data_IF_985580419057
#
_entry.id   IF_985580419057
#
_cell.length_a   1.000
_cell.length_b   1.000
_cell.length_c   1.000
_cell.angle_alpha   90.00
_cell.angle_beta   90.00
_cell.angle_gamma   90.00
#
_symmetry.space_group_name_H-M   'P 1'
#
loop_
_entity.id
_entity.type
_entity.pdbx_description
1 polymer ?
#
# COMPACT_ATOMS: atom_id res chain seq x y z
N UNK A 1 -25.59 -4.13 -9.49
CA UNK A 1 -26.73 -4.51 -8.64
C UNK A 1 -25.65 -3.93 -7.01
N UNK A 2 -26.30 -2.44 -6.52
CA UNK A 2 -25.77 -1.79 -5.39
C UNK A 2 -26.73 -2.16 -4.42
N UNK A 3 -26.70 -2.69 -3.27
CA UNK A 3 -26.90 -2.77 -2.22
C UNK A 3 -25.76 -2.69 -1.09
N UNK A 4 -25.78 -1.78 -0.94
CA UNK A 4 -24.14 -0.52 -0.30
C UNK A 4 -25.33 -0.26 0.76
N UNK A 5 -25.31 -0.15 2.10
CA UNK A 5 -26.26 0.73 2.89
C UNK A 5 -25.49 2.08 3.23
N UNK A 6 -24.99 2.54 2.71
CA UNK A 6 -24.09 4.01 3.18
C UNK A 6 -24.66 5.07 2.09
N UNK A 7 -25.14 4.63 1.03
CA UNK A 7 -25.59 5.44 0.15
C UNK A 7 -27.27 5.06 0.14
N UNK A 8 -27.56 4.25 1.02
CA UNK A 8 -29.21 4.76 1.22
C UNK A 8 -29.37 5.13 2.31
N UNK A 9 -28.65 5.27 3.01
CA UNK A 9 -28.90 6.55 4.38
C UNK A 9 -28.49 8.03 3.95
N UNK A 10 -27.61 8.23 2.84
CA UNK A 10 -28.09 9.46 1.92
C UNK A 10 -28.96 9.58 1.38
N UNK A 11 -29.89 9.18 0.62
CA UNK A 11 -31.02 9.44 0.02
C UNK A 11 -32.20 10.29 0.84
N UNK A 12 -32.25 10.04 2.41
CA UNK A 12 -32.85 10.54 3.60
C UNK A 12 -32.25 11.77 4.15
N UNK A 13 -30.96 12.60 3.51
CA UNK A 13 -30.37 13.53 3.85
C UNK A 13 -30.07 14.20 2.80
N UNK A 14 -29.72 13.77 1.62
CA UNK A 14 -29.33 14.84 0.34
C UNK A 14 -30.51 15.09 -0.54
N UNK A 15 -31.48 14.48 -0.79
CA UNK A 15 -32.69 14.16 -1.84
C UNK A 15 -32.04 13.79 -3.01
N UNK A 16 -30.79 13.52 -3.28
CA UNK A 16 -30.32 12.56 -4.79
C UNK A 16 -30.58 11.38 -4.83
N UNK A 17 -30.87 10.79 -5.86
CA UNK A 17 -31.02 9.41 -6.29
C UNK A 17 -29.96 8.67 -6.26
N UNK A 18 -30.18 7.30 -5.81
CA UNK A 18 -28.62 6.39 -5.96
C UNK A 18 -27.76 6.85 -7.73
N UNK A 19 -28.56 6.36 -8.39
CA UNK A 19 -27.83 6.51 -10.03
C UNK A 19 -27.10 7.97 -9.82
N UNK A 20 -27.40 9.39 -9.40
CA UNK A 20 -26.86 10.22 -9.64
C UNK A 20 -25.70 10.53 -8.75
N UNK A 21 -25.69 9.56 -7.58
CA UNK A 21 -24.71 9.82 -6.12
C UNK A 21 -23.61 9.02 -7.19
N UNK A 22 -24.17 7.66 -7.55
CA UNK A 22 -23.19 6.63 -8.13
C UNK A 22 -21.98 7.57 -9.56
N UNK A 23 -22.91 8.60 -10.19
CA UNK A 23 -22.57 8.96 -11.64
C UNK A 23 -21.75 9.90 -10.54
N UNK A 24 -22.01 11.10 -9.86
CA UNK A 24 -20.80 12.28 -9.42
C UNK A 24 -19.77 11.39 -8.30
N UNK A 25 -20.22 10.25 -7.87
CA UNK A 25 -18.56 9.47 -7.44
C UNK A 25 -18.12 9.48 -8.49
N UNK A 26 -18.21 8.40 -9.81
CA UNK A 26 -17.43 8.13 -11.01
C UNK A 26 -16.59 9.56 -11.34
N UNK A 27 -17.20 10.13 -11.37
CA UNK A 27 -16.47 11.36 -12.57
C UNK A 27 -15.50 12.30 -11.23
N UNK A 28 -15.96 11.95 -9.88
CA UNK A 28 -15.17 12.57 -9.09
C UNK A 28 -13.49 12.12 -8.74
N UNK A 29 -13.55 10.34 -8.63
CA UNK A 29 -12.99 9.61 -8.54
C UNK A 29 -11.74 9.62 -9.94
N UNK A 30 -12.79 9.49 -11.37
CA UNK A 30 -11.83 9.76 -12.31
C UNK A 30 -11.04 11.02 -12.77
N UNK A 31 -11.55 12.14 -11.64
CA UNK A 31 -10.80 13.76 -11.76
C UNK A 31 -9.91 13.50 -10.91
N UNK A 32 -10.08 12.75 -9.52
CA UNK A 32 -9.03 12.51 -8.39
C UNK A 32 -7.71 11.67 -9.12
N UNK A 33 -8.02 10.45 -9.97
CA UNK A 33 -7.03 9.97 -10.84
C UNK A 33 -6.69 10.02 -11.69
N UNK A 34 -6.77 11.57 -12.71
CA UNK A 34 -5.78 12.24 -13.03
C UNK A 34 -4.97 13.23 -12.46
N UNK A 35 -5.60 13.66 -11.30
CA UNK A 35 -4.63 14.14 -10.55
C UNK A 35 -3.52 13.74 -9.32
N UNK A 36 -3.60 12.55 -9.00
CA UNK A 36 -2.90 11.49 -8.31
C UNK A 36 -1.63 11.53 -8.36
N UNK A 37 -0.78 11.02 -9.80
CA UNK A 37 0.50 11.06 -10.46
C UNK A 37 1.21 12.82 -9.62
N UNK A 38 0.79 13.84 -9.69
CA UNK A 38 0.93 14.87 -8.96
C UNK A 38 1.38 15.04 -7.70
N UNK A 39 0.93 14.02 -6.88
CA UNK A 39 1.05 14.02 -5.34
C UNK A 39 1.61 12.41 -4.94
N UNK A 40 1.69 11.50 -5.59
CA UNK A 40 2.01 10.12 -5.67
C UNK A 40 2.82 10.21 -6.96
N UNK A 41 4.44 10.49 -6.81
CA UNK A 41 4.99 9.80 -7.71
C UNK A 41 6.42 9.39 -7.10
N UNK A 42 6.80 8.55 -7.43
CA UNK A 42 8.00 7.39 -6.99
C UNK A 42 9.43 8.23 -7.81
N UNK A 43 10.13 8.93 -6.62
CA UNK A 43 10.62 10.33 -6.58
C UNK A 43 11.95 9.66 -7.78
N UNK A 44 12.78 10.65 -8.57
CA UNK A 44 13.56 10.18 -9.67
C UNK A 44 15.03 10.93 -8.64
N UNK A 45 15.98 10.07 -9.09
CA UNK A 45 17.08 10.65 -8.02
C UNK A 45 18.03 12.04 -8.78
N UNK A 46 18.55 13.09 -8.10
CA UNK A 46 18.80 12.82 -6.86
C UNK A 46 18.62 14.53 -6.01
N UNK A 47 18.44 14.41 -4.24
CA UNK A 47 18.94 14.81 -3.23
C UNK A 47 18.79 13.89 -1.97
N UNK A 48 19.89 14.23 -1.51
CA UNK A 48 19.95 13.44 -0.27
C UNK A 48 18.51 13.73 0.73
N UNK A 49 18.23 13.16 1.69
CA UNK A 49 16.79 13.51 2.31
C UNK A 49 17.32 14.30 3.54
N UNK A 50 16.64 15.36 3.19
CA UNK A 50 16.49 16.25 5.26
C UNK A 50 17.31 15.87 6.44
N UNK A 51 16.63 14.50 6.41
CA UNK A 51 16.69 13.46 7.35
C UNK A 51 17.10 11.97 7.16
N UNK A 52 18.56 11.91 7.07
CA UNK A 52 18.89 10.69 6.35
C UNK A 52 17.99 9.55 7.39
N UNK A 53 17.78 8.29 6.52
CA UNK A 53 16.81 7.13 7.18
C UNK A 53 18.14 6.58 8.09
N UNK A 54 17.55 5.83 9.17
CA UNK A 54 18.87 5.28 10.31
C UNK A 54 19.68 3.90 9.01
N UNK A 55 19.12 3.60 8.30
CA UNK A 55 19.82 2.79 7.26
C UNK A 55 20.38 3.53 6.06
N UNK A 56 21.48 4.10 5.58
CA UNK A 56 21.72 5.12 4.61
C UNK A 56 21.73 4.35 2.78
N UNK A 57 21.21 5.16 2.39
CA UNK A 57 20.61 4.76 0.50
C UNK A 57 19.01 4.25 0.84
N UNK A 58 18.77 4.02 1.86
CA UNK A 58 16.94 4.15 1.66
C UNK A 58 16.44 5.09 1.28
N UNK A 59 15.68 4.76 -0.13
CA UNK A 59 14.92 6.03 -0.88
C UNK A 59 13.61 5.48 -0.76
N UNK A 60 12.83 4.66 -0.13
CA UNK A 60 11.66 4.03 -0.24
C UNK A 60 11.38 3.02 1.22
N UNK A 61 10.33 3.33 1.97
CA UNK A 61 9.96 1.93 2.35
C UNK A 61 8.43 1.25 1.69
N UNK A 62 8.76 -0.16 1.56
CA UNK A 62 7.68 -1.03 0.81
C UNK A 62 6.77 -1.62 2.11
N UNK A 63 5.85 -1.86 1.75
CA UNK A 63 4.48 -2.46 2.60
C UNK A 63 3.31 -3.09 2.14
N UNK A 64 2.29 -3.41 2.53
CA UNK A 64 1.27 -4.12 2.14
C UNK A 64 0.17 -3.97 3.12
N UNK A 65 -1.34 -3.40 2.57
CA UNK A 65 -2.69 -3.58 3.51
C UNK A 65 -3.73 -3.99 2.55
N UNK A 66 -4.18 -5.16 3.93
CA UNK A 66 -5.76 -5.45 2.95
C UNK A 66 -6.38 -4.74 3.16
N UNK A 67 -7.25 -4.36 2.31
CA UNK A 67 -8.33 -3.52 1.96
C UNK A 67 -9.53 -4.26 1.81
N UNK A 68 -9.88 -4.45 3.12
CA UNK A 68 -11.33 -5.57 3.57
C UNK A 68 -12.74 -5.19 2.05
N UNK A 69 -12.93 -6.29 2.01
CA UNK A 69 -14.20 -6.61 0.78
C UNK A 69 -15.50 -6.94 1.10
N UNK A 70 -16.53 -6.79 0.67
CA UNK A 70 -17.67 -7.87 0.65
C UNK A 70 -17.30 -9.55 -0.09
N UNK A 71 -17.32 -10.23 0.75
CA UNK A 71 -17.22 -11.61 -0.74
C UNK A 71 -17.70 -11.08 -1.96
N UNK A 72 -17.14 -11.57 -2.72
CA UNK A 72 -17.31 -11.48 -4.03
C UNK A 72 -18.18 -12.56 -4.59
N UNK A 73 -18.96 -12.80 -5.10
CA UNK A 73 -19.61 -14.26 -6.04
C UNK A 73 -19.20 -14.90 -6.43
N UNK A 74 -17.90 -14.32 -7.51
CA UNK A 74 -17.14 -15.06 -8.67
C UNK A 74 -15.91 -14.90 -7.83
N UNK A 75 -15.06 -15.98 -7.86
CA UNK A 75 -13.54 -16.04 -7.38
C UNK A 75 -13.46 -16.31 -6.50
N UNK A 76 -14.44 -15.64 -5.09
CA UNK A 76 -14.35 -15.49 -3.57
C UNK A 76 -12.95 -16.04 -2.98
N UNK A 77 -12.40 -17.26 -3.63
CA UNK A 77 -11.08 -17.83 -2.94
C UNK A 77 -10.03 -17.19 -2.97
N UNK A 78 -9.47 -16.15 -4.02
CA UNK A 78 -9.03 -15.24 -4.58
C UNK A 78 -8.39 -14.39 -3.74
N UNK A 79 -9.50 -14.10 -3.31
CA UNK A 79 -9.89 -12.67 -2.07
C UNK A 79 -10.09 -12.59 -0.51
N UNK A 80 -9.60 -14.08 -0.71
CA UNK A 80 -9.20 -14.27 1.16
C UNK A 80 -8.11 -14.27 1.31
N UNK A 81 -8.01 -13.71 2.69
CA UNK A 81 -6.43 -13.57 2.95
C UNK A 81 -5.62 -14.65 4.14
N UNK A 82 -4.78 -14.79 4.46
CA UNK A 82 -4.52 -15.61 5.88
C UNK A 82 -4.76 -14.84 6.87
N UNK A 83 -5.89 -13.84 7.22
CA UNK A 83 -6.63 -13.14 8.34
C UNK A 83 -7.86 -13.91 8.19
N UNK A 84 -8.10 -15.06 7.25
CA UNK A 84 -9.53 -15.32 7.10
C UNK A 84 -10.68 -14.53 6.55
N UNK A 85 -10.16 -13.35 5.80
CA UNK A 85 -11.37 -12.45 5.22
C UNK A 85 -10.99 -11.81 4.11
N UNK A 86 -12.31 -11.62 2.82
CA UNK A 86 -11.97 -10.88 1.73
C UNK A 86 -11.39 -9.67 2.04
N UNK A 87 -10.35 -9.52 1.15
CA UNK A 87 -9.79 -8.19 0.48
C UNK A 87 -9.31 -7.80 -0.63
N UNK A 88 -8.22 -6.70 -1.17
CA UNK A 88 -7.84 -6.47 -2.19
C UNK A 88 -6.02 -6.58 -1.38
N UNK A 89 -5.50 -6.96 -1.92
CA UNK A 89 -3.75 -6.58 -1.27
C UNK A 89 -3.42 -5.24 -2.00
N UNK A 90 -3.70 -4.18 -1.07
CA UNK A 90 -3.04 -2.82 -1.43
C UNK A 90 -1.30 -2.69 -1.37
N UNK A 91 -0.30 -2.44 -2.31
CA UNK A 91 1.42 -2.75 -1.77
C UNK A 91 0.89 -0.55 -1.47
N UNK A 92 2.13 -0.57 -0.92
CA UNK A 92 2.33 1.13 -0.30
C UNK A 92 3.25 1.01 -0.41
N UNK A 93 4.35 2.31 -0.85
CA UNK A 93 5.55 2.71 -0.64
C UNK A 93 5.60 4.26 -0.32
N UNK A 94 6.30 4.63 0.69
CA UNK A 94 6.33 6.12 1.75
C UNK A 94 7.87 6.08 1.73
N UNK A 95 8.26 7.31 1.42
CA UNK A 95 9.27 8.01 1.93
C UNK A 95 9.53 7.81 3.41
N UNK A 96 10.81 8.34 3.87
CA UNK A 96 10.99 8.43 5.49
C UNK A 96 10.43 9.61 6.13
N UNK A 97 9.47 10.20 5.55
CA UNK A 97 8.62 11.18 6.42
C UNK A 97 7.21 10.94 6.20
N UNK A 98 6.80 9.96 5.92
CA UNK A 98 5.89 9.04 5.26
C UNK A 98 4.97 9.37 4.26
N UNK A 99 5.01 10.22 3.28
CA UNK A 99 4.48 10.44 1.89
C UNK A 99 4.27 9.58 0.77
N UNK A 100 3.39 9.02 0.24
CA UNK A 100 3.18 7.89 -0.36
C UNK A 100 3.35 8.66 -1.73
N UNK A 101 4.50 7.35 -1.99
CA UNK A 101 5.31 7.49 -3.69
C UNK A 101 5.15 6.62 -4.29
N UNK A 102 4.29 5.46 -4.00
CA UNK A 102 3.70 4.34 -5.22
C UNK A 102 2.56 3.97 -4.39
N UNK A 103 1.46 3.25 -5.09
CA UNK A 103 0.61 2.57 -5.04
C UNK A 103 0.05 1.54 -5.90
N UNK A 104 -0.31 0.21 -5.36
CA UNK A 104 -0.59 -0.50 -6.02
C UNK A 104 -1.76 -1.33 -5.12
N UNK A 105 -2.96 -1.41 -5.87
CA UNK A 105 -4.54 -1.95 -5.29
C UNK A 105 -4.93 -2.43 -5.97
N UNK A 106 -4.71 -3.53 -6.69
CA UNK A 106 -5.39 -4.38 -8.02
C UNK A 106 -5.20 -5.89 -7.46
N UNK A 107 -4.58 -6.25 -6.81
CA UNK A 107 -4.08 -7.73 -6.40
C UNK A 107 -5.41 -8.01 -4.94
N UNK A 108 -5.62 -9.24 -5.42
CA UNK A 108 -6.67 -10.16 -4.52
C UNK A 108 -5.80 -10.65 -3.53
N UNK A 109 -6.77 -10.60 -2.39
CA UNK A 109 -6.38 -10.98 -0.92
C UNK A 109 -5.39 -11.86 -0.66
N UNK A 110 -5.47 -13.07 -1.13
CA UNK A 110 -4.81 -14.19 -1.24
C UNK A 110 -3.36 -14.03 -1.71
N UNK A 111 -3.08 -13.00 -2.59
CA UNK A 111 -1.66 -12.58 -3.60
C UNK A 111 -0.82 -12.44 -2.51
N UNK A 112 0.43 -13.00 -2.46
CA UNK A 112 1.70 -12.70 -1.67
C UNK A 112 2.29 -11.53 -1.72
N UNK A 113 2.69 -10.61 -0.75
CA UNK A 113 3.15 -9.46 -1.08
C UNK A 113 4.60 -9.53 -1.99
N UNK A 114 5.30 -10.58 -2.36
CA UNK A 114 6.24 -11.10 -2.81
C UNK A 114 5.65 -10.35 -4.19
N UNK A 115 4.47 -11.14 -4.77
CA UNK A 115 4.36 -11.70 -6.02
C UNK A 115 3.96 -10.08 -6.71
N UNK A 116 3.07 -9.37 -5.61
CA UNK A 116 2.55 -7.92 -5.92
C UNK A 116 3.48 -7.13 -6.19
N UNK A 117 4.42 -7.46 -5.56
CA UNK A 117 6.03 -6.19 -5.88
C UNK A 117 6.46 -7.08 -7.59
N UNK A 118 6.54 -8.14 -7.82
CA UNK A 118 7.47 -8.66 -8.39
C UNK A 118 6.63 -7.84 -10.10
N UNK A 119 5.05 -8.07 -9.99
CA UNK A 119 4.09 -7.70 -10.86
C UNK A 119 3.96 -6.16 -10.72
N UNK A 120 4.60 -5.67 -10.02
CA UNK A 120 4.39 -3.93 -10.11
C UNK A 120 5.14 -3.45 -11.41
N UNK A 121 5.12 -1.87 -11.64
CA UNK A 121 5.82 -1.08 -12.81
C UNK A 121 7.34 -1.07 -11.27
N UNK A 122 6.86 -0.47 -10.42
CA UNK A 122 7.99 -0.26 -9.14
C UNK A 122 9.14 -1.36 -9.66
N UNK A 123 8.94 -2.64 -9.47
CA UNK A 123 9.84 -3.22 -9.76
C UNK A 123 10.64 -3.63 -10.86
N UNK A 124 10.25 -3.31 -12.34
CA UNK A 124 10.97 -3.41 -13.50
C UNK A 124 11.52 -2.14 -12.97
N UNK A 125 11.04 -1.06 -12.84
CA UNK A 125 12.14 0.23 -12.30
C UNK A 125 13.09 0.25 -11.40
N UNK A 126 13.44 -0.73 -10.33
CA UNK A 126 14.25 -1.04 -9.31
C UNK A 126 15.02 -2.22 -10.18
N UNK A 127 14.84 -3.08 -11.27
CA UNK A 127 16.03 -3.99 -11.70
C UNK A 127 16.04 -3.32 -12.77
N UNK A 128 16.08 -2.17 -13.59
CA UNK A 128 16.78 -1.58 -14.79
C UNK A 128 17.36 -0.54 -14.44
N UNK A 129 16.38 0.55 -14.16
CA UNK A 129 17.17 2.11 -13.98
C UNK A 129 17.63 2.73 -12.56
N UNK A 130 17.70 1.42 -12.14
CA UNK A 130 18.68 2.23 -10.18
C UNK A 130 19.67 2.35 -10.11
N UNK A 131 19.82 3.76 -9.25
CA UNK A 131 21.60 4.01 -9.10
C UNK A 131 21.91 3.05 -8.20
N UNK A 132 23.19 3.03 -8.29
CA UNK A 132 23.98 2.32 -7.43
C UNK A 132 23.49 3.07 -5.77
N UNK A 133 23.55 2.30 -4.89
CA UNK A 133 23.20 2.70 -3.46
C UNK A 133 22.16 3.01 -3.09
N UNK A 134 21.28 2.82 -4.40
CA UNK A 134 19.95 3.09 -3.50
C UNK A 134 19.02 1.73 -3.23
N UNK A 135 18.38 1.73 -1.88
CA UNK A 135 17.44 0.65 -1.30
C UNK A 135 16.18 1.45 -1.42
N UNK A 136 15.33 0.00 -1.34
CA UNK A 136 14.13 0.02 -0.76
C UNK A 136 13.98 -0.59 0.32
N UNK A 137 13.53 -0.50 1.42
CA UNK A 137 13.08 -1.66 2.74
C UNK A 137 11.92 -1.99 3.21
N UNK A 138 11.83 -3.71 2.71
CA UNK A 138 10.69 -3.58 3.15
C UNK A 138 10.51 -4.99 4.31
N UNK A 139 9.52 -5.49 5.38
CA UNK A 139 9.40 -6.45 5.73
C UNK A 139 9.73 -7.56 5.62
N UNK A 140 9.65 -8.88 6.36
CA UNK A 140 9.63 -10.26 6.28
C UNK A 140 8.87 -11.05 5.10
N UNK A 141 8.35 -10.21 4.55
CA UNK A 141 6.77 -10.68 3.75
C UNK A 141 7.01 -10.43 2.17
N UNK A 142 8.60 -9.72 2.07
CA UNK A 142 9.25 -9.20 0.92
C UNK A 142 10.11 -10.20 0.55
N UNK A 143 10.79 -11.24 -0.05
CA UNK A 143 11.80 -11.42 -0.75
C UNK A 143 12.96 -10.16 -0.72
N UNK A 144 14.99 -11.18 -0.23
CA UNK A 144 15.80 -9.92 -0.23
C UNK A 144 15.66 -9.94 -1.68
N UNK A 145 16.20 -8.81 -2.21
CA UNK A 145 16.75 -8.70 -3.85
C UNK A 145 18.19 -7.67 -3.76
N UNK A 146 18.86 -7.13 -4.78
CA UNK A 146 20.02 -6.19 -4.58
C UNK A 146 19.46 -4.89 -4.25
N UNK A 147 18.36 -4.70 -4.32
CA UNK A 147 17.50 -3.16 -4.14
C UNK A 147 16.47 -3.23 -3.31
N UNK A 148 16.49 -4.52 -3.08
CA UNK A 148 15.26 -4.44 -1.27
C UNK A 148 15.73 -5.49 -0.53
N UNK A 149 16.41 -4.47 0.76
CA UNK A 149 16.35 -5.18 1.98
C UNK A 149 15.52 -5.43 2.59
N UNK A 150 15.29 -6.34 3.54
CA UNK A 150 15.02 -7.12 4.55
C UNK A 150 15.10 -7.59 5.66
N UNK A 151 14.45 -7.52 6.95
CA UNK A 151 15.27 -8.06 8.59
C UNK A 151 15.83 -9.35 8.35
N UNK A 152 16.86 -9.75 8.48
CA UNK A 152 17.51 -11.00 8.91
C UNK A 152 16.88 -11.64 9.68
N UNK A 153 16.17 -13.14 9.15
CA UNK A 153 15.85 -14.42 9.91
C UNK A 153 16.84 -15.18 10.88
N UNK A 154 16.36 -14.54 11.81
CA UNK A 154 16.80 -16.07 12.89
C UNK A 154 18.54 -15.10 13.04
N UNK A 155 18.52 -13.81 13.40
CA UNK A 155 19.77 -12.89 13.62
C UNK A 155 20.88 -13.64 14.56
N UNK A 156 22.26 -13.87 14.73
CA UNK A 156 23.06 -14.17 15.43
C UNK A 156 24.12 -13.16 15.74
N UNK A 157 24.57 -12.96 17.19
CA UNK A 157 25.36 -12.27 17.46
C UNK A 157 25.16 -10.40 16.98
N UNK A 158 25.85 -9.77 17.82
CA UNK A 158 25.58 -8.39 17.81
C UNK A 158 25.10 -7.59 16.35
N UNK A 159 25.89 -7.59 15.11
CA UNK A 159 25.70 -6.86 14.13
C UNK A 159 24.53 -7.58 13.63
N UNK A 160 23.74 -8.27 13.97
CA UNK A 160 22.51 -8.83 12.80
C UNK A 160 21.71 -8.33 13.91
N UNK A 161 21.97 -8.30 14.81
CA UNK A 161 20.71 -7.96 15.87
C UNK A 161 20.49 -6.14 15.85
N UNK A 162 21.92 -5.39 15.59
CA UNK A 162 22.00 -4.33 15.53
C UNK A 162 21.63 -3.38 13.92
N UNK A 163 21.80 -4.22 12.96
CA UNK A 163 21.08 -4.72 11.54
C UNK A 163 19.34 -4.57 11.74
N UNK A 164 18.76 -5.06 12.40
CA UNK A 164 17.33 -5.78 12.72
C UNK A 164 16.69 -4.33 13.47
N UNK A 165 17.79 -4.11 14.73
CA UNK A 165 16.99 -2.84 15.19
C UNK A 165 16.70 -1.40 14.55
N UNK A 166 17.85 -1.26 13.65
CA UNK A 166 18.03 0.00 12.96
C UNK A 166 16.90 0.05 11.15
N UNK A 167 16.93 -1.61 10.86
CA UNK A 167 15.67 -1.94 10.29
C UNK A 167 14.43 -1.10 10.53
N UNK A 168 13.93 -2.10 11.55
CA UNK A 168 12.57 -1.48 12.52
C UNK A 168 12.92 0.05 12.63
N UNK A 169 13.39 0.34 12.83
CA UNK A 169 13.76 1.97 13.12
C UNK A 169 13.02 2.71 11.98
N UNK A 170 14.01 2.35 10.44
CA UNK A 170 13.97 2.86 9.51
C UNK A 170 12.31 2.33 8.86
N UNK A 171 11.62 1.27 8.83
CA UNK A 171 10.72 1.04 8.60
C UNK A 171 9.33 1.77 9.67
N UNK A 172 9.35 1.85 10.59
CA UNK A 172 8.64 3.11 11.44
C UNK A 172 7.58 4.04 10.62
N UNK A 173 8.04 4.68 9.81
CA UNK A 173 7.16 5.90 8.84
C UNK A 173 6.34 5.17 8.63
N UNK A 174 6.65 3.67 7.92
CA UNK A 174 5.66 2.78 6.68
C UNK A 174 4.44 2.95 7.67
N UNK A 175 4.95 2.16 8.85
CA UNK A 175 3.88 1.27 10.04
C UNK A 175 3.28 2.54 10.50
N UNK A 176 3.59 4.08 10.69
CA UNK A 176 2.78 5.19 11.18
C UNK A 176 1.72 5.70 10.10
N UNK A 177 2.45 5.54 8.78
CA UNK A 177 1.24 5.95 7.61
C UNK A 177 0.23 5.20 7.34
N UNK A 178 0.22 4.02 7.60
CA UNK A 178 -0.64 3.08 6.97
C UNK A 178 -1.34 2.79 8.31
N UNK A 179 -1.15 3.15 9.23
CA UNK A 179 -2.23 3.38 10.72
C UNK A 179 -3.03 4.39 10.58
N UNK A 180 -2.30 5.57 9.85
CA UNK A 180 -3.15 7.08 10.24
C UNK A 180 -4.02 6.99 8.49
N UNK A 181 -3.17 5.94 7.54
CA UNK A 181 -4.59 5.88 6.49
C UNK A 181 -5.70 5.47 7.08
N UNK A 182 -5.55 4.24 7.94
CA UNK A 182 -6.22 3.61 8.52
C UNK A 182 -7.70 4.26 9.44
N UNK A 183 -7.04 5.01 10.46
CA UNK A 183 -7.71 6.12 10.72
C UNK A 183 -8.79 7.13 9.99
N UNK A 184 -7.68 7.56 9.31
CA UNK A 184 -8.14 9.18 8.32
C UNK A 184 -9.65 8.31 7.64
N UNK A 185 -9.30 7.19 6.87
CA UNK A 185 -10.46 6.44 5.67
C UNK A 185 -10.83 5.42 6.96
N UNK A 186 -11.74 5.34 7.04
CA UNK A 186 -12.49 4.16 7.96
C UNK A 186 -12.95 3.34 7.19
N UNK A 187 -13.36 3.73 5.30
CA UNK A 187 -13.44 2.76 5.04
C UNK A 187 -12.16 1.45 4.56
N UNK A 188 -11.25 2.05 4.94
CA UNK A 188 -10.03 0.92 5.14
C UNK A 188 -9.74 0.40 6.46
N UNK A 189 -10.35 0.59 7.23
CA UNK A 189 -9.81 -0.38 8.72
C UNK A 189 -10.96 -1.06 8.71
N UNK A 190 -12.41 -1.38 8.12
CA UNK A 190 -13.21 -2.08 8.65
C UNK A 190 -14.62 -1.94 8.38
N UNK A 191 -15.12 -3.45 7.65
CA UNK A 191 -17.15 -2.55 7.54
C UNK A 191 -17.00 -3.26 5.98
N UNK A 192 -16.16 -3.69 5.54
CA UNK A 192 -15.67 -4.08 4.00
C UNK A 192 -16.55 -3.05 3.08
N UNK A 193 -15.62 -2.79 1.83
CA UNK A 193 -15.81 -1.79 1.40
C UNK A 193 -17.19 -2.52 0.25
N UNK A 194 -18.37 -1.70 0.10
CA UNK A 194 -19.40 -2.48 -0.63
C UNK A 194 -19.50 -2.31 -2.01
N UNK A 195 -18.04 -2.86 -2.40
CA UNK A 195 -18.31 -2.82 -3.75
C UNK A 195 -17.54 -4.27 -4.35
N UNK A 196 -18.19 -4.61 -5.30
CA UNK A 196 -17.51 -6.06 -5.73
C UNK A 196 -16.10 -5.65 -6.49
N UNK A 197 -15.20 -6.55 -6.51
CA UNK A 197 -13.84 -6.46 -7.26
C UNK A 197 -14.26 -6.48 -8.75
#
# INVERSE_FOLDING_TARGET
>A
LASGSFQTASRLSTGISQSAMSNCLAQFLAALQRRAPRFIAFPSPPAPPADPPALPGVLGLVGAMHVALRAPAEDEPLFRNSGNFHSINMQVVCDGAGAITNVVAKFPGSCPNAAVLENSALARLMEGTRPEGVWLLGDHSYPLKPWLLTPIQGPRGAAELRYNALHSRTLAPLRRTLALLRRRFRCLAGGGLQYSP
#
